data_IF_934176154715
#
_entry.id   IF_934176154715
#
_cell.length_a   1.000
_cell.length_b   1.000
_cell.length_c   1.000
_cell.angle_alpha   90.00
_cell.angle_beta   90.00
_cell.angle_gamma   90.00
#
_symmetry.space_group_name_H-M   'P 1'
#
loop_
_entity.id
_entity.type
_entity.pdbx_description
1 polymer ?
#
# COMPACT_ATOMS: atom_id res chain seq x y z
N UNK A 1 -19.73 -8.25 -1.93
CA UNK A 1 -20.35 -7.60 -2.86
C UNK A 1 -19.80 -6.37 -2.59
N UNK A 2 -19.99 -5.53 -1.34
CA UNK A 2 -19.74 -4.11 -0.60
C UNK A 2 -17.72 -3.98 -1.26
N UNK A 3 -17.19 -4.94 -0.88
CA UNK A 3 -15.39 -4.95 -0.93
C UNK A 3 -15.48 -4.90 -2.19
N UNK A 4 -15.98 -5.48 -3.54
CA UNK A 4 -15.98 -5.44 -5.26
C UNK A 4 -16.21 -4.31 -5.59
N UNK A 5 -17.11 -3.64 -5.20
CA UNK A 5 -18.15 -2.53 -5.20
C UNK A 5 -17.07 -1.32 -5.04
N UNK A 6 -16.84 -1.48 -3.89
CA UNK A 6 -15.71 -0.24 -2.90
C UNK A 6 -14.36 0.01 -3.79
N UNK A 7 -13.81 -1.39 -4.49
CA UNK A 7 -12.80 -1.95 -5.25
C UNK A 7 -12.83 -1.13 -6.40
N UNK A 8 -14.06 -1.53 -7.16
CA UNK A 8 -14.25 -1.05 -8.74
C UNK A 8 -14.00 0.56 -8.79
N UNK A 9 -15.15 1.01 -7.52
CA UNK A 9 -15.22 2.69 -7.40
C UNK A 9 -13.33 3.20 -7.21
N UNK A 10 -13.02 2.83 -6.75
CA UNK A 10 -11.74 3.16 -6.22
C UNK A 10 -10.23 3.15 -7.67
N UNK A 11 -10.25 1.87 -8.41
CA UNK A 11 -9.68 1.97 -9.41
C UNK A 11 -10.63 2.98 -10.42
N UNK A 12 -11.41 3.11 -10.48
CA UNK A 12 -12.47 4.23 -11.26
C UNK A 12 -11.76 5.71 -10.73
N UNK A 13 -11.58 6.08 -10.09
CA UNK A 13 -10.95 7.28 -9.33
C UNK A 13 -9.69 7.37 -9.67
N UNK A 14 -8.81 6.13 -9.56
CA UNK A 14 -7.67 6.63 -10.07
C UNK A 14 -7.38 6.96 -11.68
N UNK A 15 -8.40 6.19 -12.69
CA UNK A 15 -8.86 6.23 -13.92
C UNK A 15 -9.16 7.70 -13.96
N UNK A 16 -9.94 8.45 -13.45
CA UNK A 16 -10.33 9.51 -13.90
C UNK A 16 -9.29 10.94 -13.44
N UNK A 17 -8.76 10.84 -12.27
CA UNK A 17 -7.67 11.54 -11.52
C UNK A 17 -6.82 11.63 -12.97
N UNK A 18 -6.44 10.21 -13.51
CA UNK A 18 -5.33 9.96 -14.51
C UNK A 18 -5.71 10.53 -15.55
N UNK A 19 -7.29 10.56 -16.50
CA UNK A 19 -7.32 10.85 -17.97
C UNK A 19 -8.28 12.31 -17.96
N UNK A 20 -8.82 12.89 -17.03
CA UNK A 20 -9.68 13.97 -16.67
C UNK A 20 -8.68 14.88 -15.79
N UNK A 21 -8.39 14.55 -14.64
CA UNK A 21 -7.69 15.56 -13.92
C UNK A 21 -6.80 16.05 -14.48
N UNK A 22 -5.77 14.71 -14.76
CA UNK A 22 -4.47 14.94 -15.29
C UNK A 22 -3.49 15.04 -14.67
N UNK A 23 -3.80 14.73 -13.43
CA UNK A 23 -2.61 14.74 -12.47
C UNK A 23 -1.99 13.56 -11.90
N UNK A 24 -0.55 13.78 -11.93
CA UNK A 24 0.58 12.40 -11.01
C UNK A 24 0.28 12.45 -9.60
N UNK A 25 -1.09 11.75 -9.17
CA UNK A 25 -1.08 11.10 -7.89
C UNK A 25 -1.28 10.03 -7.92
N UNK A 26 -1.21 9.29 -6.39
CA UNK A 26 -1.72 7.82 -6.19
C UNK A 26 -2.86 8.30 -5.68
N UNK A 27 -3.26 8.51 -4.18
CA UNK A 27 -4.25 9.21 -3.41
C UNK A 27 -4.30 10.03 -2.88
N UNK A 28 -4.06 11.43 -3.95
CA UNK A 28 -3.65 12.73 -3.53
C UNK A 28 -4.71 13.46 -3.10
N UNK A 29 -4.64 14.88 -2.75
CA UNK A 29 -6.33 15.87 -3.05
C UNK A 29 -7.32 15.77 -3.77
N UNK A 30 -7.16 15.42 -5.32
CA UNK A 30 -8.46 14.63 -6.08
C UNK A 30 -9.01 13.76 -6.03
N UNK A 31 -8.15 12.65 -5.58
CA UNK A 31 -8.64 11.43 -5.16
C UNK A 31 -9.39 11.36 -3.53
N UNK A 32 -8.77 11.89 -2.88
CA UNK A 32 -9.30 11.91 -1.73
C UNK A 32 -10.74 12.57 -2.03
N UNK A 33 -10.68 14.21 -2.56
CA UNK A 33 -11.91 14.87 -2.52
C UNK A 33 -13.35 14.21 -3.78
N UNK A 34 -12.88 13.62 -4.41
CA UNK A 34 -13.22 12.47 -5.64
C UNK A 34 -14.38 11.50 -4.72
N UNK A 35 -13.29 10.71 -3.58
CA UNK A 35 -13.58 9.93 -2.49
C UNK A 35 -15.11 10.21 -1.74
N UNK A 36 -14.38 11.52 -0.76
CA UNK A 36 -15.72 11.95 -0.18
C UNK A 36 -17.03 12.08 -0.63
N UNK A 37 -16.47 12.80 -1.94
CA UNK A 37 -18.07 13.17 -2.83
C UNK A 37 -19.13 11.60 -3.30
N UNK A 38 -18.02 10.74 -3.70
CA UNK A 38 -18.97 9.74 -3.64
C UNK A 38 -19.66 9.11 -2.50
N UNK A 39 -18.93 8.89 -1.39
CA UNK A 39 -19.43 8.11 -0.25
C UNK A 39 -20.31 9.46 0.91
N UNK A 40 -20.23 10.46 0.08
CA UNK A 40 -21.64 11.44 0.64
C UNK A 40 -22.80 11.16 -0.01
N UNK A 41 -23.23 10.35 -1.45
CA UNK A 41 -24.57 10.28 -2.35
C UNK A 41 -24.60 9.31 -2.05
N UNK A 42 -23.85 8.58 -1.88
CA UNK A 42 -24.75 7.20 -1.52
C UNK A 42 -24.11 6.13 -0.15
N UNK A 43 -24.85 5.35 0.24
CA UNK A 43 -24.78 4.50 1.57
C UNK A 43 -24.76 3.16 0.75
N UNK A 44 -24.52 2.10 0.14
CA UNK A 44 -24.37 1.02 -0.38
C UNK A 44 -22.94 0.27 -0.36
N UNK A 45 -21.64 1.36 -0.50
CA UNK A 45 -20.49 1.11 0.04
C UNK A 45 -20.35 2.13 0.33
N UNK A 46 -18.86 1.90 1.38
CA UNK A 46 -17.79 2.85 1.61
C UNK A 46 -16.71 2.68 0.30
N UNK A 47 -16.32 3.54 -0.28
CA UNK A 47 -14.50 3.93 -0.71
C UNK A 47 -13.91 4.34 0.67
N UNK A 48 -12.42 3.43 -0.06
CA UNK A 48 -11.62 4.07 1.16
C UNK A 48 -10.38 3.98 -0.01
N UNK A 49 -8.79 4.40 1.17
CA UNK A 49 -7.56 4.18 0.77
C UNK A 49 -7.05 3.35 0.28
N UNK A 50 -7.22 2.40 1.45
CA UNK A 50 -6.70 1.08 1.54
C UNK A 50 -7.67 0.10 1.28
N UNK A 51 -7.84 -0.88 0.26
CA UNK A 51 -8.62 -2.31 -0.23
C UNK A 51 -8.79 -2.78 1.22
N UNK A 52 -9.84 -3.16 1.78
CA UNK A 52 -10.17 -4.30 2.90
C UNK A 52 -11.03 -5.05 1.85
N UNK A 53 -10.08 -6.54 1.76
CA UNK A 53 -10.86 -7.44 1.29
C UNK A 53 -10.46 -8.24 2.93
N UNK A 54 -11.77 -8.88 3.12
CA UNK A 54 -12.24 -9.82 4.37
C UNK A 54 -11.54 -11.39 3.81
N UNK A 55 -10.35 -11.31 3.45
CA UNK A 55 -9.72 -12.35 3.22
C UNK A 55 -9.66 -13.01 4.71
N UNK A 56 -9.45 -14.65 4.94
CA UNK A 56 -9.37 -14.77 6.35
C UNK A 56 -7.84 -14.71 6.79
N UNK A 57 -7.81 -14.16 8.11
CA UNK A 57 -6.34 -14.14 8.58
C UNK A 57 -5.34 -15.38 8.11
N UNK A 58 -4.37 -15.28 7.29
CA UNK A 58 -3.59 -16.61 7.10
C UNK A 58 -3.07 -17.33 8.45
N UNK A 59 -3.81 -18.45 8.45
CA UNK A 59 -3.67 -19.34 9.36
C UNK A 59 -1.36 -19.97 8.89
N UNK A 60 -1.25 -19.29 7.71
CA UNK A 60 0.47 -20.17 7.26
C UNK A 60 1.29 -19.12 7.69
N UNK A 61 2.15 -19.33 8.37
CA UNK A 61 3.08 -18.60 9.30
C UNK A 61 4.32 -17.75 8.08
N UNK A 62 4.71 -16.66 8.72
CA UNK A 62 5.78 -16.21 7.31
C UNK A 62 6.51 -16.82 7.64
N UNK A 63 7.18 -17.48 6.13
CA UNK A 63 8.43 -18.23 5.94
C UNK A 63 9.64 -17.03 5.95
N UNK A 64 9.34 -15.99 6.11
CA UNK A 64 10.61 -15.15 5.48
C UNK A 64 10.47 -14.22 7.00
N UNK A 65 11.80 -13.53 7.16
CA UNK A 65 12.15 -12.48 7.80
C UNK A 65 12.76 -11.21 7.15
N UNK A 66 12.07 -10.03 6.52
CA UNK A 66 12.78 -8.97 5.98
C UNK A 66 13.85 -8.05 6.85
N UNK A 67 15.12 -7.87 6.85
CA UNK A 67 15.66 -7.54 7.77
C UNK A 67 16.38 -5.88 6.84
N UNK A 68 16.46 -5.12 7.90
CA UNK A 68 17.18 -4.04 7.28
C UNK A 68 18.66 -3.55 7.78
N UNK A 69 19.33 -4.07 6.66
CA UNK A 69 21.35 -3.88 7.81
C UNK A 69 21.61 -2.39 8.38
N UNK A 70 20.55 -1.75 7.90
CA UNK A 70 21.00 -0.12 8.74
C UNK A 70 20.25 0.21 10.20
N UNK A 71 19.36 -0.35 10.29
CA UNK A 71 18.46 -0.41 11.46
C UNK A 71 17.68 -1.23 12.35
N UNK A 72 18.18 -2.29 11.17
CA UNK A 72 17.96 -3.97 12.30
C UNK A 72 16.67 -4.26 12.96
N UNK A 73 15.77 -3.41 11.79
CA UNK A 73 14.16 -3.99 11.37
C UNK A 73 13.63 -4.87 11.10
N UNK A 74 13.12 -6.09 11.83
CA UNK A 74 12.39 -7.44 11.14
C UNK A 74 11.04 -7.29 10.81
N UNK A 75 10.63 -7.74 9.69
CA UNK A 75 9.33 -7.80 9.30
C UNK A 75 9.13 -9.05 9.19
N UNK A 76 7.53 -9.77 9.09
CA UNK A 76 7.42 -11.10 8.78
C UNK A 76 6.63 -10.98 7.68
N UNK A 77 7.35 -11.77 5.95
CA UNK A 77 6.43 -11.86 5.03
C UNK A 77 6.59 -13.54 4.98
N UNK A 78 5.49 -13.64 3.86
CA UNK A 78 5.38 -14.94 3.71
C UNK A 78 5.87 -15.38 2.29
N UNK A 79 6.60 -14.22 1.54
CA UNK A 79 7.43 -14.55 0.00
C UNK A 79 8.59 -13.50 0.65
N UNK A 80 9.84 -13.74 -0.32
CA UNK A 80 10.75 -13.24 -0.80
C UNK A 80 10.55 -11.74 -1.64
N UNK A 81 10.83 -10.51 -1.48
CA UNK A 81 10.24 -9.85 -2.55
C UNK A 81 11.52 -9.06 -3.13
N UNK A 82 11.91 -8.48 -4.07
CA UNK A 82 13.07 -8.09 -4.60
C UNK A 82 13.02 -6.37 -4.70
N UNK A 83 13.90 -5.84 -4.08
CA UNK A 83 14.21 -5.10 -4.37
C UNK A 83 13.54 -3.89 -3.06
N UNK A 84 12.82 -4.18 -2.42
CA UNK A 84 12.26 -3.96 -1.25
C UNK A 84 13.39 -2.94 0.00
N UNK A 85 12.84 -1.71 0.22
CA UNK A 85 13.90 -0.90 1.15
C UNK A 85 13.63 -0.42 2.63
N UNK A 86 14.08 -0.63 3.59
CA UNK A 86 13.41 -0.31 4.51
C UNK A 86 13.02 1.42 4.38
N UNK A 87 11.45 1.62 4.43
CA UNK A 87 10.89 3.29 4.88
C UNK A 87 11.79 4.01 5.88
N UNK A 88 11.71 3.31 6.92
CA UNK A 88 12.38 4.63 8.50
C UNK A 88 13.75 5.07 7.83
N UNK A 89 14.70 4.08 6.97
CA UNK A 89 15.97 4.73 6.67
C UNK A 89 15.76 5.21 5.47
N UNK A 90 15.04 5.12 4.29
CA UNK A 90 15.19 5.78 3.53
C UNK A 90 14.62 7.22 3.69
N UNK A 91 13.38 7.41 4.68
CA UNK A 91 13.10 8.60 5.19
C UNK A 91 14.41 9.54 5.72
N UNK A 92 15.04 8.75 6.44
CA UNK A 92 15.82 9.53 7.74
C UNK A 92 17.20 9.80 7.05
N UNK A 93 17.25 8.83 6.16
CA UNK A 93 18.90 9.22 5.29
C UNK A 93 18.76 9.92 4.01
N UNK A 94 17.61 9.50 3.72
CA UNK A 94 17.74 9.55 1.77
C UNK A 94 16.60 10.55 1.55
N UNK A 95 15.58 11.34 2.58
CA UNK A 95 14.96 12.16 2.33
C UNK A 95 13.58 11.66 1.54
N UNK A 96 13.34 10.23 2.13
CA UNK A 96 12.29 9.35 1.48
C UNK A 96 12.19 8.56 0.06
N UNK A 97 13.27 8.87 -0.62
CA UNK A 97 13.80 8.41 -1.84
C UNK A 97 14.06 7.09 -1.08
N UNK A 98 14.25 6.12 -2.18
CA UNK A 98 14.44 4.50 -2.16
C UNK A 98 16.03 4.95 -2.29
N UNK A 99 16.52 3.90 -1.68
CA UNK A 99 18.04 3.62 -1.78
C UNK A 99 18.56 2.23 -1.56
N UNK A 100 19.54 2.42 -2.02
CA UNK A 100 20.43 0.28 -1.86
C UNK A 100 20.77 0.07 -0.82
N UNK A 101 21.41 1.27 0.06
CA UNK A 101 21.86 1.02 1.06
C UNK A 101 21.20 0.64 2.56
N UNK A 102 19.71 0.61 2.14
CA UNK A 102 18.23 0.35 2.87
C UNK A 102 17.77 -0.81 2.46
N UNK A 103 18.01 -2.16 1.37
CA UNK A 103 17.93 -2.77 1.03
C UNK A 103 17.63 -3.65 1.58
N UNK A 104 16.53 -4.42 2.01
CA UNK A 104 16.09 -5.84 2.68
C UNK A 104 16.35 -6.66 2.57
N UNK A 105 17.13 -7.84 3.20
CA UNK A 105 17.50 -8.91 3.60
C UNK A 105 16.33 -9.70 4.02
N UNK A 106 15.90 -11.28 3.09
CA UNK A 106 15.31 -11.86 3.71
C UNK A 106 16.06 -12.91 4.53
N UNK A 107 16.03 -13.52 5.35
CA UNK A 107 16.11 -14.20 6.24
C UNK A 107 15.00 -15.36 6.75
N UNK A 108 15.12 -16.73 6.68
CA UNK A 108 14.47 -18.12 6.48
C UNK A 108 13.77 -17.55 8.05
N UNK A 109 12.47 -17.76 8.29
CA UNK A 109 11.78 -17.74 9.97
C UNK A 109 11.76 -18.82 10.17
N UNK A 110 12.00 -19.03 11.57
CA UNK A 110 12.12 -19.97 12.21
C UNK A 110 10.99 -20.95 12.30
#
# INVERSE_FOLDING_TARGET
REATLSTLCHEMIHAWVDRVVGAQEVHGPHFRARMAAINAAQSEFAVSIRHRYPLPASTTPPRWLACCPTCGVRLPYRRRVKGLACRLCCERLHGGRWHASCLLHFEQAA
#
